data_IF_537534585669
#
_entry.id   IF_537534585669
#
_cell.length_a   1.000
_cell.length_b   1.000
_cell.length_c   1.000
_cell.angle_alpha   90.00
_cell.angle_beta   90.00
_cell.angle_gamma   90.00
#
_symmetry.space_group_name_H-M   'P 1'
#
loop_
_entity.id
_entity.type
_entity.pdbx_description
1 polymer ?
#
# COMPACT_ATOMS: atom_id res chain seq x y z
N UNK A 1 9.08 29.13 27.29
CA UNK A 1 9.78 28.05 27.18
C UNK A 1 9.81 27.78 28.22
N UNK A 2 10.44 27.93 29.46
CA UNK A 2 10.73 27.07 30.60
C UNK A 2 9.10 26.52 31.20
N UNK A 3 8.37 27.45 31.37
CA UNK A 3 7.22 27.15 31.37
C UNK A 3 6.08 26.25 30.79
N UNK A 4 6.48 26.08 29.66
CA UNK A 4 6.00 24.74 28.80
C UNK A 4 7.03 23.43 28.87
N UNK A 5 8.31 23.47 29.26
CA UNK A 5 9.14 22.63 29.35
C UNK A 5 8.09 21.77 31.14
N UNK A 6 7.80 22.67 32.00
CA UNK A 6 7.45 22.43 33.72
C UNK A 6 5.95 21.82 32.90
N UNK A 7 5.19 22.28 32.40
CA UNK A 7 4.22 21.78 32.07
C UNK A 7 3.82 20.41 31.28
N UNK A 8 4.87 20.02 30.77
CA UNK A 8 5.12 18.67 29.90
C UNK A 8 5.36 18.12 30.36
N UNK A 9 6.79 18.00 31.64
CA UNK A 9 7.35 17.60 32.79
C UNK A 9 6.41 17.06 34.11
N UNK A 10 5.31 18.00 34.32
CA UNK A 10 4.60 17.29 34.83
C UNK A 10 3.34 16.51 34.43
N UNK A 11 2.51 16.54 33.01
CA UNK A 11 2.17 15.67 32.84
C UNK A 11 2.82 14.12 32.56
N UNK A 12 3.80 14.01 32.11
CA UNK A 12 4.67 13.40 32.08
C UNK A 12 4.62 12.26 33.19
N UNK A 13 5.13 13.01 34.63
CA UNK A 13 5.01 12.79 35.98
C UNK A 13 3.52 11.98 36.60
N UNK A 14 2.55 12.58 35.79
CA UNK A 14 1.40 12.34 36.27
C UNK A 14 0.94 11.21 35.55
N UNK A 15 1.04 10.84 34.51
CA UNK A 15 0.74 9.60 33.59
C UNK A 15 1.62 8.74 34.18
N UNK A 16 3.16 8.18 34.32
CA UNK A 16 3.19 7.37 34.80
C UNK A 16 2.86 7.39 36.11
N UNK A 17 2.17 8.09 36.88
CA UNK A 17 1.97 7.91 38.30
C UNK A 17 0.27 7.30 38.02
N UNK A 18 -0.15 7.13 36.61
CA UNK A 18 -1.32 6.68 36.88
C UNK A 18 -1.26 5.04 36.18
N UNK A 19 -0.50 4.99 35.38
CA UNK A 19 0.17 3.96 34.77
C UNK A 19 0.61 2.62 35.94
N UNK A 20 1.57 3.00 37.23
CA UNK A 20 1.90 2.62 38.19
C UNK A 20 0.70 2.32 38.66
N UNK A 21 -0.06 3.22 39.11
CA UNK A 21 -1.53 2.88 39.91
C UNK A 21 -1.68 2.06 39.39
N UNK A 22 -2.49 1.96 37.85
CA UNK A 22 -3.64 1.38 37.50
C UNK A 22 -2.93 -0.29 37.15
N UNK A 23 -1.43 -0.65 37.04
CA UNK A 23 -0.86 -1.67 37.05
C UNK A 23 -0.67 -2.45 38.66
N UNK A 24 -0.76 -1.36 39.87
CA UNK A 24 -1.02 -2.15 41.14
C UNK A 24 -2.38 -2.54 41.32
N UNK A 25 -3.11 -1.82 40.78
CA UNK A 25 -4.69 -2.30 41.07
C UNK A 25 -5.35 -3.23 39.63
N UNK A 26 -4.41 -4.10 39.32
CA UNK A 26 -4.74 -5.07 38.04
C UNK A 26 -5.60 -4.61 37.27
N UNK A 27 -5.62 -2.82 36.74
CA UNK A 27 -6.34 -2.76 35.63
C UNK A 27 -4.97 -2.23 34.29
N UNK A 28 -5.19 -2.88 33.43
CA UNK A 28 -4.25 -2.19 32.38
C UNK A 28 -4.82 -0.22 32.05
N UNK A 29 -4.21 0.03 32.43
CA UNK A 29 -4.36 1.65 32.11
C UNK A 29 -4.50 1.34 30.46
N UNK A 30 -5.38 2.32 30.03
CA UNK A 30 -6.26 2.23 29.14
C UNK A 30 -4.67 3.68 28.03
N UNK A 31 -4.34 3.50 27.39
CA UNK A 31 -3.18 4.54 26.41
C UNK A 31 -4.21 6.07 26.53
N UNK A 32 -3.35 6.85 26.93
CA UNK A 32 -3.48 7.97 26.82
C UNK A 32 -4.43 8.07 25.39
N UNK A 33 -5.52 9.34 25.25
CA UNK A 33 -5.85 9.07 23.97
C UNK A 33 -5.31 9.95 22.60
N UNK A 34 -4.60 9.65 21.60
CA UNK A 34 -3.82 10.44 20.44
C UNK A 34 -4.12 11.67 20.75
N UNK A 35 -2.81 12.46 20.39
CA UNK A 35 -3.11 13.87 20.21
C UNK A 35 -3.02 14.49 18.62
N UNK A 36 -4.25 14.42 18.19
CA UNK A 36 -4.08 14.51 16.57
C UNK A 36 -3.11 15.62 16.03
N UNK A 37 -3.39 16.45 16.67
CA UNK A 37 -1.99 17.57 16.17
C UNK A 37 -0.68 16.68 16.28
N UNK A 38 -0.01 16.80 17.37
CA UNK A 38 0.47 16.36 17.75
C UNK A 38 1.25 15.04 16.65
N UNK A 39 -0.08 14.40 16.65
CA UNK A 39 0.39 12.91 15.26
C UNK A 39 0.49 13.54 13.66
N UNK A 40 -0.40 14.26 13.88
CA UNK A 40 -0.57 15.07 12.03
C UNK A 40 1.10 15.92 12.08
N UNK A 41 1.58 16.50 13.27
CA UNK A 41 2.83 17.07 12.98
C UNK A 41 3.60 16.00 12.79
N UNK A 42 3.93 15.00 13.53
CA UNK A 42 4.74 13.96 13.36
C UNK A 42 4.59 13.49 12.09
N UNK A 43 3.66 12.86 11.67
CA UNK A 43 3.57 12.80 9.97
C UNK A 43 3.85 13.38 9.03
N UNK A 44 3.99 14.69 8.92
CA UNK A 44 4.34 15.60 8.27
C UNK A 44 5.47 16.09 8.18
N UNK A 45 6.31 16.23 9.52
CA UNK A 45 7.90 16.67 9.85
C UNK A 45 8.56 15.61 10.40
N UNK A 46 8.47 14.22 10.26
CA UNK A 46 8.69 13.15 11.22
C UNK A 46 9.61 12.94 9.70
N UNK A 47 8.63 12.73 8.04
CA UNK A 47 9.05 12.18 6.85
C UNK A 47 9.36 13.13 5.89
N UNK A 48 10.56 13.94 6.50
CA UNK A 48 10.79 15.57 5.15
C UNK A 48 10.79 15.31 3.86
N UNK A 49 11.57 13.96 3.65
CA UNK A 49 11.48 13.92 2.00
C UNK A 49 10.31 13.58 1.33
N UNK A 50 9.51 12.99 2.34
CA UNK A 50 7.75 12.94 1.34
C UNK A 50 7.11 13.80 1.31
N UNK A 51 7.21 14.49 3.02
CA UNK A 51 6.31 15.75 2.94
C UNK A 51 7.10 16.57 1.36
N UNK A 52 8.55 16.76 1.24
CA UNK A 52 8.24 17.65 0.16
C UNK A 52 8.25 17.60 -0.68
N UNK A 53 7.84 16.08 -1.44
CA UNK A 53 7.37 15.44 -2.61
C UNK A 53 5.89 15.98 -2.89
N UNK A 54 5.50 16.48 -2.28
CA UNK A 54 3.77 17.08 -1.98
C UNK A 54 3.89 18.19 -2.40
N UNK A 55 5.21 18.83 -2.36
CA UNK A 55 5.11 19.95 -3.16
C UNK A 55 5.06 19.77 -4.49
N UNK A 56 4.69 18.75 -5.38
CA UNK A 56 4.65 18.17 -6.52
C UNK A 56 2.92 18.35 -6.63
N UNK A 57 2.07 18.13 -5.95
CA UNK A 57 0.69 18.51 -6.15
C UNK A 57 0.98 19.82 -6.49
N UNK A 58 0.39 20.41 -5.94
CA UNK A 58 -0.41 22.14 -5.93
C UNK A 58 0.70 22.58 -7.18
N UNK A 59 2.10 21.99 -8.08
CA UNK A 59 2.61 22.21 -9.34
C UNK A 59 1.54 21.33 -9.75
N UNK A 60 1.69 20.51 -10.15
CA UNK A 60 1.16 19.25 -11.43
C UNK A 60 -0.69 20.11 -11.42
N UNK A 61 -1.35 20.72 -10.55
CA UNK A 61 -2.40 21.54 -10.27
C UNK A 61 -2.59 22.64 -11.35
N UNK A 62 -1.19 23.21 -11.11
CA UNK A 62 -0.66 24.89 -11.39
C UNK A 62 -0.36 24.55 -12.90
N UNK A 63 0.37 23.46 -13.40
CA UNK A 63 0.72 22.75 -14.57
C UNK A 63 -0.51 22.46 -15.58
N UNK A 64 -1.24 22.16 -14.99
CA UNK A 64 -2.70 21.86 -15.71
C UNK A 64 -3.62 22.98 -15.61
N UNK A 65 -3.20 24.03 -15.00
CA UNK A 65 -4.73 25.14 -15.40
C UNK A 65 -3.48 26.13 -16.39
N UNK A 66 -2.50 25.65 -15.93
CA UNK A 66 -1.54 26.83 -17.58
C UNK A 66 -1.62 26.12 -18.71
N UNK A 67 -2.39 25.24 -18.82
CA UNK A 67 -2.11 24.31 -20.08
C UNK A 67 -0.67 24.26 -20.40
N UNK A 68 0.15 23.64 -19.20
CA UNK A 68 1.54 23.44 -19.78
C UNK A 68 1.34 21.98 -20.59
N UNK A 69 2.72 21.96 -21.02
CA UNK A 69 3.34 19.95 -21.23
C UNK A 69 2.74 19.15 -21.20
N UNK A 70 2.00 18.02 -21.24
CA UNK A 70 1.81 17.03 -20.55
C UNK A 70 2.48 15.96 -19.78
N UNK A 71 4.01 16.16 -20.28
CA UNK A 71 5.19 15.69 -19.42
C UNK A 71 5.09 16.07 -17.98
N UNK A 72 4.90 17.40 -18.16
CA UNK A 72 5.23 17.95 -16.87
C UNK A 72 4.02 17.96 -15.66
N UNK A 73 2.69 17.86 -16.54
CA UNK A 73 1.53 17.23 -15.73
C UNK A 73 1.95 15.63 -15.45
N UNK A 74 2.47 15.10 -15.82
CA UNK A 74 3.01 12.96 -15.99
C UNK A 74 3.84 13.04 -14.76
N UNK A 75 4.74 14.11 -15.09
CA UNK A 75 5.74 13.76 -13.62
C UNK A 75 5.22 14.50 -12.57
N UNK A 76 4.82 15.69 -12.14
CA UNK A 76 4.73 16.32 -11.20
C UNK A 76 3.56 15.42 -10.30
N UNK A 77 2.92 14.82 -11.44
CA UNK A 77 1.61 13.79 -10.26
C UNK A 77 2.19 12.44 -9.85
N UNK A 78 3.50 11.81 -10.90
CA UNK A 78 4.18 10.86 -10.32
C UNK A 78 4.75 10.98 -9.49
N UNK A 79 5.13 12.10 -9.15
CA UNK A 79 6.02 12.60 -7.59
C UNK A 79 5.29 12.77 -6.66
N UNK A 80 3.70 12.81 -6.75
CA UNK A 80 3.10 13.43 -5.63
C UNK A 80 2.17 12.11 -5.47
N UNK A 81 2.16 11.26 -6.06
CA UNK A 81 1.18 10.02 -5.67
C UNK A 81 2.18 9.02 -4.62
N UNK A 82 3.78 9.24 -4.65
CA UNK A 82 4.43 8.67 -3.59
C UNK A 82 4.17 8.67 -2.51
N UNK A 83 3.94 10.45 -1.65
CA UNK A 83 3.70 10.44 -0.54
C UNK A 83 1.97 9.98 -0.25
N UNK A 84 1.13 10.60 -1.08
CA UNK A 84 -0.32 10.17 -0.98
C UNK A 84 -0.29 8.76 -0.81
N UNK A 85 0.43 7.72 -1.41
CA UNK A 85 0.92 6.55 -1.18
C UNK A 85 0.57 6.20 0.45
N UNK A 86 1.71 6.41 1.12
CA UNK A 86 2.31 6.59 1.88
C UNK A 86 1.37 7.06 3.00
N UNK A 87 0.61 8.18 2.88
CA UNK A 87 -0.65 8.67 3.81
C UNK A 87 -1.74 7.68 3.54
N UNK A 88 -1.76 7.31 2.56
CA UNK A 88 -3.29 6.36 2.80
C UNK A 88 -2.80 4.73 3.49
N UNK A 89 -2.00 4.56 3.11
CA UNK A 89 -0.82 3.05 4.45
C UNK A 89 -1.37 3.70 5.80
N UNK A 90 -0.74 4.33 5.83
CA UNK A 90 -0.09 5.20 7.28
C UNK A 90 -1.38 5.32 8.05
N UNK A 91 -2.62 6.11 7.06
CA UNK A 91 -3.95 6.31 7.50
C UNK A 91 -4.62 5.12 8.37
N UNK A 92 -4.45 3.88 6.66
CA UNK A 92 -5.15 2.71 7.06
C UNK A 92 -4.74 2.24 8.11
N UNK A 93 -3.75 2.28 8.43
CA UNK A 93 -2.41 1.36 10.01
C UNK A 93 -3.79 2.15 11.04
N UNK A 94 -3.64 3.57 11.26
CA UNK A 94 -4.07 3.91 12.36
C UNK A 94 -5.65 3.74 12.36
N UNK A 95 -6.49 3.49 11.27
CA UNK A 95 -8.07 2.96 11.52
C UNK A 95 -7.97 1.65 11.50
N UNK A 96 -7.33 0.62 10.98
CA UNK A 96 -7.14 -0.69 11.49
C UNK A 96 -7.07 -1.07 12.87
N UNK A 97 -6.14 -0.17 13.46
CA UNK A 97 -5.62 -0.80 14.52
C UNK A 97 -6.77 -0.16 15.76
N UNK A 98 -7.89 0.16 15.14
CA UNK A 98 -8.93 0.87 15.87
C UNK A 98 -9.97 0.10 16.06
N UNK A 99 -10.37 -0.90 14.70
CA UNK A 99 -11.19 -1.80 14.34
C UNK A 99 -11.34 -2.93 14.68
N UNK A 100 -10.70 -3.47 15.51
CA UNK A 100 -10.25 -4.56 15.51
C UNK A 100 -9.39 -5.55 14.35
N UNK A 101 -8.91 -6.53 14.95
CA UNK A 101 -7.91 -7.75 13.75
C UNK A 101 -8.67 -8.05 12.72
N UNK A 102 -9.61 -8.67 12.91
CA UNK A 102 -10.64 -9.33 11.05
C UNK A 102 -10.44 -7.70 10.62
N UNK A 103 -11.36 -6.96 11.20
CA UNK A 103 -11.70 -5.48 10.26
C UNK A 103 -10.74 -4.49 9.88
N UNK A 104 -9.78 -4.74 10.65
CA UNK A 104 -8.12 -3.89 10.53
C UNK A 104 -7.64 -4.71 9.08
N UNK A 105 -7.78 -5.95 9.22
CA UNK A 105 -6.83 -6.88 8.05
C UNK A 105 -7.46 -6.93 6.79
N UNK A 106 -9.11 -6.63 6.76
CA UNK A 106 -9.76 -6.20 5.45
C UNK A 106 -9.61 -4.90 4.92
N UNK A 107 -9.21 -4.06 5.93
CA UNK A 107 -8.73 -2.33 5.36
C UNK A 107 -7.79 -2.33 5.09
N UNK A 108 -6.14 -2.87 5.42
CA UNK A 108 -5.05 -2.86 4.84
C UNK A 108 -5.38 -3.79 3.60
N UNK A 109 -5.71 -5.19 3.39
CA UNK A 109 -5.83 -5.85 2.28
C UNK A 109 -6.78 -4.98 1.46
N UNK A 110 -7.41 -4.16 1.44
CA UNK A 110 -8.18 -3.55 0.75
C UNK A 110 -7.45 -1.79 0.39
N UNK A 111 -7.22 -1.28 1.47
CA UNK A 111 -6.47 0.58 1.20
C UNK A 111 -5.17 0.00 1.17
N UNK A 112 -4.76 -1.23 1.28
CA UNK A 112 -3.01 -1.37 0.92
C UNK A 112 -3.01 -1.44 -0.97
N UNK A 113 -3.93 -1.59 -1.46
CA UNK A 113 -4.00 -1.81 -3.09
C UNK A 113 -4.87 -0.54 -3.83
N UNK A 114 -5.42 0.12 -2.86
CA UNK A 114 -6.16 1.40 -3.43
C UNK A 114 -5.49 2.49 -4.44
N UNK A 115 -4.27 2.26 -4.05
CA UNK A 115 -3.78 3.61 -5.50
C UNK A 115 -3.63 2.89 -6.97
N UNK A 116 -2.94 1.30 -6.67
CA UNK A 116 -3.60 0.77 -8.34
C UNK A 116 -4.89 0.22 -8.73
N UNK A 117 -5.84 0.02 -8.09
CA UNK A 117 -7.59 0.30 -8.20
C UNK A 117 -7.48 1.75 -8.53
N UNK A 118 -7.50 2.72 -7.99
CA UNK A 118 -7.27 4.50 -9.04
C UNK A 118 -6.85 4.74 -10.05
N UNK A 119 -5.33 4.03 -10.28
CA UNK A 119 -4.18 3.77 -11.87
C UNK A 119 -5.34 3.07 -12.49
N UNK A 120 -5.66 1.98 -12.34
CA UNK A 120 -6.39 0.72 -13.01
C UNK A 120 -7.77 1.50 -13.59
N UNK A 121 -8.67 2.22 -12.30
CA UNK A 121 -9.91 3.06 -12.83
C UNK A 121 -9.96 4.25 -13.86
N UNK A 122 -8.54 4.80 -13.25
CA UNK A 122 -8.28 6.19 -14.49
C UNK A 122 -7.86 5.82 -15.98
N UNK A 123 -7.26 4.81 -15.81
CA UNK A 123 -6.74 4.06 -17.32
C UNK A 123 -8.20 3.06 -17.90
N UNK A 124 -8.99 2.93 -17.58
CA UNK A 124 -10.34 2.37 -18.27
C UNK A 124 -10.76 3.43 -18.58
N UNK A 125 -11.35 4.49 -17.78
CA UNK A 125 -11.75 5.76 -17.97
C UNK A 125 -11.48 6.75 -19.45
N UNK A 126 -10.18 6.44 -19.76
CA UNK A 126 -9.41 6.79 -20.48
C UNK A 126 -9.15 6.18 -21.45
N UNK A 127 -9.36 4.84 -21.95
CA UNK A 127 -9.16 3.62 -22.60
C UNK A 127 -8.03 3.51 -22.95
N UNK A 128 -6.88 3.60 -21.73
CA UNK A 128 -5.53 2.72 -21.64
C UNK A 128 -6.02 1.48 -21.55
N UNK A 129 -6.64 0.76 -21.54
CA UNK A 129 -6.30 -1.13 -21.19
C UNK A 129 -4.91 -1.31 -21.30
N UNK A 130 -4.33 -1.36 -22.50
CA UNK A 130 -2.94 -1.84 -22.45
C UNK A 130 -2.20 -1.94 -20.99
N UNK A 131 -2.49 -0.13 -20.79
CA UNK A 131 -1.99 0.58 -19.53
C UNK A 131 -1.81 -0.17 -18.00
N UNK A 132 -3.32 -0.26 -18.17
CA UNK A 132 -4.07 -1.22 -17.05
C UNK A 132 -3.39 -2.50 -16.71
N UNK A 133 -3.27 -3.16 -17.94
CA UNK A 133 -2.96 -4.71 -17.79
C UNK A 133 -1.68 -4.67 -17.40
N UNK A 134 -0.27 -3.91 -18.04
CA UNK A 134 0.61 -3.73 -17.90
C UNK A 134 0.78 -3.33 -16.28
N UNK A 135 0.34 -2.04 -15.76
CA UNK A 135 0.52 -2.11 -14.47
C UNK A 135 0.07 -2.82 -13.39
N UNK A 136 -1.00 -4.03 -13.77
CA UNK A 136 -1.51 -4.94 -12.83
C UNK A 136 -0.27 -6.10 -12.29
N UNK A 137 0.13 -6.23 -13.95
CA UNK A 137 1.36 -7.38 -14.33
C UNK A 137 2.49 -6.85 -13.42
N UNK A 138 3.18 -5.26 -13.33
CA UNK A 138 4.12 -4.67 -13.20
C UNK A 138 3.79 -4.87 -11.44
N UNK A 139 2.67 -4.39 -11.00
CA UNK A 139 2.83 -4.93 -9.66
C UNK A 139 2.95 -5.87 -8.71
N UNK A 140 2.99 -7.18 -9.39
CA UNK A 140 2.70 -8.48 -9.37
C UNK A 140 4.38 -8.74 -9.12
N UNK A 141 5.17 -8.25 -10.88
CA UNK A 141 6.10 -8.28 -10.92
C UNK A 141 7.41 -7.78 -9.64
N UNK A 142 6.54 -6.13 -9.07
CA UNK A 142 7.22 -5.60 -8.68
C UNK A 142 7.21 -6.12 -7.08
N UNK A 143 6.27 -6.58 -6.64
CA UNK A 143 6.22 -7.12 -5.25
C UNK A 143 7.28 -8.32 -5.25
N UNK A 144 7.14 -9.68 -6.28
CA UNK A 144 8.09 -10.64 -6.36
C UNK A 144 9.33 -10.50 -6.01
N UNK A 145 9.77 -9.39 -6.98
CA UNK A 145 11.32 -9.68 -7.25
C UNK A 145 11.78 -8.32 -7.06
N UNK A 146 11.45 -7.02 -6.71
CA UNK A 146 12.17 -6.00 -6.82
C UNK A 146 11.63 -5.48 -5.23
N UNK A 147 10.65 -5.72 -4.60
CA UNK A 147 10.35 -5.73 -3.27
C UNK A 147 10.96 -6.47 -2.18
N UNK A 148 10.71 -8.02 -2.63
CA UNK A 148 11.56 -8.93 -2.12
C UNK A 148 13.02 -9.06 -1.78
N UNK A 149 13.52 -8.55 -2.88
CA UNK A 149 14.76 -8.43 -3.56
C UNK A 149 15.52 -7.42 -2.32
N UNK A 150 14.56 -6.16 -2.52
CA UNK A 150 15.27 -5.34 -1.61
C UNK A 150 14.91 -5.30 -0.03
N UNK A 151 14.02 -6.59 0.41
CA UNK A 151 13.96 -6.86 1.74
C UNK A 151 15.17 -7.60 2.31
N UNK A 152 15.41 -9.04 1.57
CA UNK A 152 16.67 -9.65 1.53
C UNK A 152 18.13 -8.76 1.35
N UNK A 153 18.20 -7.89 0.21
CA UNK A 153 19.19 -7.38 0.34
C UNK A 153 19.37 -6.76 1.71
N UNK A 154 18.55 -5.51 2.16
CA UNK A 154 18.36 -5.13 2.95
C UNK A 154 18.73 -5.23 4.94
N UNK A 155 18.07 -6.53 4.65
CA UNK A 155 17.88 -7.06 5.76
C UNK A 155 18.84 -8.22 5.83
N UNK A 156 19.68 -9.02 4.83
CA UNK A 156 21.05 -9.54 4.81
C UNK A 156 22.20 -8.58 4.98
N UNK A 157 22.14 -7.24 5.22
CA UNK A 157 23.27 -6.43 5.47
C UNK A 157 23.60 -6.40 6.82
N UNK A 158 22.14 -6.60 7.78
CA UNK A 158 21.81 -6.13 9.32
C UNK A 158 22.32 -7.70 9.69
N UNK A 159 22.15 -8.43 9.52
CA UNK A 159 21.41 -9.94 10.12
C UNK A 159 22.21 -11.08 8.78
N UNK A 160 22.79 -12.10 9.05
CA UNK A 160 23.75 -13.10 8.62
C UNK A 160 22.57 -14.30 8.34
N UNK A 161 21.66 -14.46 9.40
CA UNK A 161 20.53 -15.46 9.31
C UNK A 161 18.99 -14.50 9.51
N UNK A 162 17.86 -14.95 8.45
CA UNK A 162 16.66 -14.33 9.17
C UNK A 162 15.32 -15.20 9.41
N UNK A 163 15.11 -15.62 10.10
CA UNK A 163 13.79 -16.36 10.11
C UNK A 163 12.63 -16.21 9.45
N UNK A 164 11.62 -16.94 9.32
CA UNK A 164 10.02 -16.30 8.32
C UNK A 164 9.03 -17.77 8.42
N UNK A 165 8.16 -17.45 8.72
CA UNK A 165 6.61 -18.54 9.10
C UNK A 165 7.14 -19.10 7.79
N UNK A 166 7.42 -20.45 7.09
CA UNK A 166 7.79 -21.47 6.40
C UNK A 166 6.25 -21.71 6.02
N UNK A 167 4.96 -22.20 7.02
CA UNK A 167 3.94 -22.62 6.32
C UNK A 167 3.00 -21.65 5.89
N UNK A 168 3.02 -20.13 6.53
CA UNK A 168 2.35 -19.26 5.76
C UNK A 168 2.83 -18.78 4.37
N UNK A 169 4.33 -19.06 4.14
CA UNK A 169 5.06 -18.63 2.82
C UNK A 169 4.85 -19.91 2.03
N UNK A 170 4.76 -20.95 2.10
CA UNK A 170 3.91 -22.31 1.55
C UNK A 170 2.66 -21.98 1.51
N UNK A 171 1.55 -21.64 1.72
CA UNK A 171 0.39 -21.04 1.27
C UNK A 171 0.37 -19.90 0.25
N UNK A 172 0.49 -19.46 0.75
CA UNK A 172 0.77 -18.02 0.10
C UNK A 172 1.25 -18.35 -1.32
N UNK A 173 2.23 -18.75 -1.24
CA UNK A 173 3.30 -19.55 -2.39
C UNK A 173 2.52 -20.68 -3.81
N UNK A 174 1.71 -21.30 -2.95
CA UNK A 174 0.75 -22.01 -3.87
C UNK A 174 -0.90 -21.63 -3.97
N UNK A 175 -1.34 -20.38 -3.22
CA UNK A 175 -2.54 -19.51 -3.85
C UNK A 175 -1.78 -18.99 -4.74
N UNK A 176 -0.70 -17.94 -5.00
CA UNK A 176 0.22 -17.38 -5.80
C UNK A 176 0.08 -18.35 -7.42
N UNK A 177 0.80 -19.50 -7.56
CA UNK A 177 1.11 -20.28 -8.47
C UNK A 177 -0.33 -20.43 -9.03
N UNK A 178 -1.31 -21.13 -8.40
CA UNK A 178 -2.68 -20.95 -8.46
C UNK A 178 -3.24 -19.89 -9.85
N UNK A 179 -3.44 -18.12 -9.18
CA UNK A 179 -3.25 -17.35 -9.45
C UNK A 179 -2.84 -16.92 -11.34
N UNK A 180 -1.19 -17.61 -10.57
CA UNK A 180 -0.51 -17.58 -12.46
C UNK A 180 -0.75 -17.96 -13.33
N UNK A 181 -1.66 -19.27 -13.05
CA UNK A 181 -2.14 -20.53 -14.02
C UNK A 181 -3.63 -19.68 -14.78
N UNK A 182 -4.35 -19.18 -13.87
CA UNK A 182 -6.00 -18.72 -13.49
C UNK A 182 -5.39 -17.42 -14.92
N UNK A 183 -4.69 -16.61 -14.26
CA UNK A 183 -4.10 -15.53 -15.20
C UNK A 183 -3.62 -15.76 -16.76
N UNK A 184 -3.00 -17.03 -16.87
CA UNK A 184 -2.40 -17.01 -18.21
C UNK A 184 -3.52 -17.75 -18.69
N UNK A 185 -4.93 -18.38 -18.38
CA UNK A 185 -5.33 -19.03 -18.82
C UNK A 185 -6.38 -18.68 -20.43
N UNK A 186 -6.21 -17.42 -20.28
CA UNK A 186 -7.18 -16.39 -21.51
C UNK A 186 -6.24 -16.64 -22.72
N UNK A 187 -4.35 -16.51 -22.19
CA UNK A 187 -3.75 -16.28 -23.62
C UNK A 187 -3.25 -17.53 -23.47
N UNK A 188 -3.00 -18.74 -22.94
CA UNK A 188 -2.68 -20.12 -23.30
C UNK A 188 -4.25 -20.61 -24.17
N UNK A 189 -5.16 -20.03 -23.60
CA UNK A 189 -6.75 -20.74 -25.00
C UNK A 189 -6.18 -19.93 -26.32
N UNK A 190 -6.29 -18.65 -25.94
CA UNK A 190 -5.98 -17.74 -27.62
C UNK A 190 -4.88 -18.51 -28.43
N UNK A 191 -4.13 -18.63 -27.78
CA UNK A 191 -2.39 -19.50 -28.53
C UNK A 191 -2.79 -20.88 -29.15
N UNK A 192 -3.33 -21.52 -27.81
CA UNK A 192 -3.64 -23.13 -28.49
C UNK A 192 -4.55 -23.33 -29.91
N UNK A 193 -5.90 -22.74 -28.93
CA UNK A 193 -7.31 -23.31 -30.02
C UNK A 193 -6.71 -22.88 -31.42
N UNK A 194 -5.96 -21.83 -31.83
CA UNK A 194 -5.79 -21.72 -33.60
C UNK A 194 -6.35 -21.38 -34.44
N UNK A 195 -7.18 -20.09 -34.40
CA UNK A 195 -8.37 -20.15 -35.88
C UNK A 195 -9.22 -18.99 -34.83
N UNK A 196 -9.85 -17.99 -35.59
CA UNK A 196 -11.33 -17.21 -35.35
C UNK A 196 -11.67 -17.53 -34.04
N UNK A 197 -11.02 -17.76 -32.85
CA UNK A 197 -11.66 -17.55 -31.49
C UNK A 197 -12.47 -15.87 -31.52
N UNK A 198 -13.45 -15.99 -31.63
CA UNK A 198 -14.32 -14.99 -31.18
C UNK A 198 -13.48 -13.96 -29.99
N UNK A 199 -13.31 -12.95 -30.09
CA UNK A 199 -13.12 -11.99 -28.94
C UNK A 199 -14.48 -12.35 -27.24
N UNK A 200 -15.40 -12.52 -27.70
CA UNK A 200 -16.53 -12.91 -26.61
C UNK A 200 -15.85 -14.12 -26.14
N UNK A 201 -15.17 -15.66 -26.78
CA UNK A 201 -14.58 -16.64 -25.76
C UNK A 201 -13.83 -16.32 -25.13
N UNK A 202 -12.42 -15.37 -25.59
CA UNK A 202 -11.50 -14.97 -24.50
C UNK A 202 -11.87 -14.42 -23.51
N UNK A 203 -12.66 -13.43 -23.64
CA UNK A 203 -13.55 -12.56 -22.47
C UNK A 203 -13.98 -13.48 -21.52
N UNK A 204 -15.30 -14.33 -21.75
CA UNK A 204 -15.74 -14.95 -21.40
C UNK A 204 -14.65 -15.91 -20.76
N UNK A 205 -13.80 -16.87 -20.61
CA UNK A 205 -12.73 -17.30 -20.09
C UNK A 205 -11.72 -16.20 -19.00
N UNK A 206 -11.40 -15.32 -19.38
CA UNK A 206 -11.41 -14.22 -18.43
C UNK A 206 -12.70 -13.89 -17.42
N UNK A 207 -13.47 -13.74 -17.87
CA UNK A 207 -14.45 -13.53 -16.73
C UNK A 207 -14.83 -14.43 -15.56
N UNK A 208 -14.40 -15.99 -15.95
CA UNK A 208 -14.67 -17.29 -15.31
C UNK A 208 -13.74 -17.42 -14.49
N UNK A 209 -12.35 -17.29 -14.43
CA UNK A 209 -11.14 -17.24 -14.03
C UNK A 209 -11.51 -15.91 -12.69
N UNK A 210 -11.49 -14.98 -13.52
CA UNK A 210 -11.64 -13.42 -12.67
C UNK A 210 -12.63 -13.72 -11.30
N UNK A 211 -13.88 -14.37 -11.45
CA UNK A 211 -14.55 -14.55 -10.11
C UNK A 211 -14.02 -15.74 -9.90
N UNK A 212 -13.67 -16.98 -9.90
CA UNK A 212 -12.84 -18.31 -9.79
C UNK A 212 -11.60 -17.17 -8.42
N UNK A 213 -10.96 -16.43 -8.82
CA UNK A 213 -9.72 -16.24 -8.15
C UNK A 213 -9.90 -15.18 -7.33
N UNK A 214 -11.36 -14.49 -7.61
CA UNK A 214 -12.38 -13.55 -6.43
C UNK A 214 -13.03 -14.32 -5.25
N UNK A 215 -13.09 -15.32 -5.85
CA UNK A 215 -13.26 -16.67 -5.00
C UNK A 215 -12.94 -17.25 -3.48
N UNK A 216 -11.46 -17.16 -4.52
CA UNK A 216 -10.36 -18.12 -3.79
C UNK A 216 -9.58 -16.69 -2.93
N UNK A 217 -9.72 -15.80 -3.45
CA UNK A 217 -9.54 -14.59 -2.59
C UNK A 217 -10.21 -14.24 -0.89
N UNK A 218 -11.39 -14.35 -1.43
CA UNK A 218 -12.55 -14.52 -0.39
C UNK A 218 -12.39 -14.91 0.63
N UNK A 219 -12.18 -16.31 0.09
CA UNK A 219 -12.02 -17.56 0.90
C UNK A 219 -11.06 -17.98 1.68
N UNK A 220 -9.44 -17.56 1.22
CA UNK A 220 -8.20 -16.99 1.52
C UNK A 220 -8.49 -15.61 2.92
N UNK A 221 -8.87 -15.17 2.53
CA UNK A 221 -9.11 -13.29 3.65
C UNK A 221 -9.64 -14.28 4.90
N UNK A 222 -11.08 -15.33 4.59
CA UNK A 222 -11.60 -15.77 5.75
C UNK A 222 -10.90 -16.77 6.58
N UNK A 223 -9.52 -17.37 5.64
CA UNK A 223 -8.59 -18.71 6.43
C UNK A 223 -7.93 -17.59 7.33
N UNK A 224 -7.25 -16.51 6.92
CA UNK A 224 -6.16 -16.00 7.23
C UNK A 224 -6.82 -15.15 8.38
N UNK A 225 -8.08 -14.76 8.62
CA UNK A 225 -8.27 -13.67 9.21
C UNK A 225 -9.28 -14.13 10.66
N UNK A 226 -9.43 -15.44 10.14
CA UNK A 226 -10.74 -16.37 10.84
C UNK A 226 -10.54 -17.35 11.23
N UNK A 227 -10.30 -18.14 10.78
CA UNK A 227 -10.04 -19.83 10.62
C UNK A 227 -8.69 -20.55 10.95
N UNK A 228 -8.11 -19.58 10.92
CA UNK A 228 -6.63 -20.08 11.25
C UNK A 228 -5.63 -18.52 11.34
N UNK A 229 -5.95 -17.72 11.95
CA UNK A 229 -5.61 -16.32 12.66
C UNK A 229 -3.83 -16.57 12.78
N UNK A 230 -3.71 -17.94 13.92
CA UNK A 230 -2.72 -18.44 14.93
C UNK A 230 -1.36 -18.90 13.91
N UNK A 231 -2.04 -19.30 12.76
CA UNK A 231 -0.42 -19.35 11.54
C UNK A 231 -0.41 -18.31 10.99
N UNK A 232 -0.46 -16.93 11.22
CA UNK A 232 -0.21 -15.77 10.55
C UNK A 232 0.51 -14.82 11.63
N UNK A 233 0.16 -14.93 12.90
CA UNK A 233 0.23 -14.57 14.17
C UNK A 233 1.90 -14.29 13.94
N UNK A 234 2.63 -13.56 14.53
CA UNK A 234 3.89 -13.08 15.05
C UNK A 234 4.06 -13.44 16.86
N UNK A 235 4.65 -14.55 17.27
CA UNK A 235 4.85 -14.99 18.77
C UNK A 235 5.06 -13.51 19.49
N UNK A 236 5.94 -12.73 18.85
CA UNK A 236 6.75 -11.16 18.90
C UNK A 236 6.37 -10.19 18.63
N UNK A 237 4.61 -9.94 17.81
CA UNK A 237 4.39 -9.28 17.36
C UNK A 237 3.66 -7.95 18.67
N UNK A 238 3.04 -8.27 20.00
CA UNK A 238 2.72 -7.96 20.49
C UNK A 238 3.87 -6.78 21.34
N UNK A 239 5.21 -6.70 20.87
CA UNK A 239 6.26 -5.95 22.03
C UNK A 239 6.01 -4.51 21.48
N UNK A 240 5.77 -4.74 19.50
CA UNK A 240 6.19 -3.09 19.03
C UNK A 240 4.98 -3.17 18.05
N UNK A 241 3.61 -2.79 17.82
CA UNK A 241 2.86 -2.31 17.48
C UNK A 241 2.60 -1.10 17.99
N UNK A 242 2.87 -0.27 17.48
CA UNK A 242 3.27 1.22 17.35
C UNK A 242 1.87 1.87 17.42
N UNK A 243 2.30 2.58 18.46
CA UNK A 243 0.34 3.27 19.17
C UNK A 243 0.09 3.75 18.02
N UNK A 244 -1.33 4.42 17.42
CA UNK A 244 -1.66 4.95 16.56
C UNK A 244 -1.27 6.56 16.86
N UNK A 245 -0.84 6.88 15.71
CA UNK A 245 -0.58 8.06 15.75
C UNK A 245 -1.98 9.61 15.78
N UNK A 246 -2.84 8.95 15.19
CA UNK A 246 -3.92 9.91 14.92
C UNK A 246 -5.13 8.85 15.39
N UNK A 247 -6.29 9.62 15.89
CA UNK A 247 -7.50 8.92 16.66
C UNK A 247 -8.69 8.62 15.57
N UNK A 248 -9.32 8.03 15.41
CA UNK A 248 -10.06 7.18 14.34
C UNK A 248 -10.93 7.81 13.51
N UNK A 249 -11.68 8.93 14.35
CA UNK A 249 -12.27 9.93 13.04
C UNK A 249 -11.09 10.49 12.54
N UNK A 250 -10.12 11.19 12.79
CA UNK A 250 -9.11 11.81 11.90
C UNK A 250 -8.13 10.76 10.96
N UNK A 251 -8.03 9.76 11.23
CA UNK A 251 -7.13 9.03 10.70
C UNK A 251 -8.22 8.87 9.55
N UNK A 252 -9.66 8.45 9.45
CA UNK A 252 -10.02 8.28 8.80
C UNK A 252 -10.53 9.72 7.56
N UNK A 253 -10.92 10.63 8.30
CA UNK A 253 -10.81 11.98 7.24
C UNK A 253 -9.76 11.58 6.44
N UNK A 254 -8.29 11.75 7.35
CA UNK A 254 -7.07 11.67 6.03
C UNK A 254 -7.18 10.69 5.02
N UNK A 255 -7.26 9.47 5.67
CA UNK A 255 -7.63 8.57 4.32
C UNK A 255 -8.90 8.58 3.43
N UNK A 256 -9.88 9.28 3.74
CA UNK A 256 -10.75 9.79 2.77
C UNK A 256 -10.14 11.51 1.82
N UNK A 257 -9.28 11.93 2.54
CA UNK A 257 -8.77 13.17 1.63
C UNK A 257 -7.89 12.89 0.91
N UNK A 258 -6.85 12.01 1.37
CA UNK A 258 -5.37 11.23 0.81
C UNK A 258 -6.12 10.49 -0.92
N UNK A 259 -6.91 9.74 -0.07
CA UNK A 259 -7.54 9.24 -1.56
C UNK A 259 -8.42 9.94 -2.28
N UNK A 260 -9.58 10.70 -2.28
CA UNK A 260 -10.15 11.61 -3.26
C UNK A 260 -8.66 12.62 -4.40
N UNK A 261 -7.76 13.04 -3.23
CA UNK A 261 -6.75 14.02 -4.06
C UNK A 261 -6.06 12.77 -4.67
N UNK A 262 -5.18 11.39 -4.03
CA UNK A 262 -4.76 10.23 -5.47
C UNK A 262 -5.23 10.15 -6.37
N UNK A 263 -6.82 10.09 -6.24
CA UNK A 263 -7.83 9.80 -7.72
C UNK A 263 -8.02 11.09 -8.61
N UNK A 264 -7.74 11.88 -8.45
CA UNK A 264 -7.49 13.04 -9.32
C UNK A 264 -6.11 13.32 -9.68
N UNK A 265 -5.07 13.07 -8.76
CA UNK A 265 -3.95 13.15 -9.39
C UNK A 265 -3.52 11.70 -10.47
N UNK A 266 -4.26 10.63 -9.80
CA UNK A 266 -4.17 9.62 -11.24
C UNK A 266 -4.58 9.84 -12.34
N UNK A 267 -5.75 10.91 -12.01
CA UNK A 267 -6.58 10.68 -13.40
C UNK A 267 -5.88 11.77 -14.18
N UNK A 268 -5.43 12.41 -14.09
CA UNK A 268 -4.21 13.74 -14.09
C UNK A 268 -2.72 13.23 -15.01
N UNK A 269 -2.52 12.03 -14.11
CA UNK A 269 -1.36 11.48 -14.59
C UNK A 269 -1.69 10.70 -16.11
N UNK A 270 -2.79 9.91 -15.86
CA UNK A 270 -3.14 9.14 -17.13
C UNK A 270 -3.73 9.78 -18.29
N UNK A 271 -4.24 10.86 -18.22
CA UNK A 271 -4.44 11.66 -19.11
C UNK A 271 -3.68 12.08 -20.14
N UNK A 272 -2.56 12.39 -19.17
CA UNK A 272 -0.87 13.04 -20.16
C UNK A 272 -0.11 11.87 -20.73
N UNK A 273 -0.45 10.65 -20.00
CA UNK A 273 0.53 9.04 -20.26
C UNK A 273 0.82 9.30 -21.85
N UNK A 274 -0.19 9.24 -22.42
CA UNK A 274 0.23 9.24 -24.29
C UNK A 274 0.85 10.00 -24.78
N UNK A 275 1.21 10.98 -24.39
CA UNK A 275 1.72 12.40 -25.22
C UNK A 275 3.22 12.22 -24.26
N UNK A 276 3.66 11.85 -23.45
CA UNK A 276 3.98 11.84 -22.49
C UNK A 276 5.42 10.75 -23.03
N UNK A 277 4.37 9.98 -23.25
CA UNK A 277 5.35 8.46 -23.74
C UNK A 277 5.91 8.70 -25.29
N UNK A 278 5.08 9.23 -26.17
CA UNK A 278 5.33 9.75 -27.50
C UNK A 278 6.92 10.44 -27.11
N UNK A 279 6.63 11.78 -26.42
CA UNK A 279 7.72 12.52 -26.66
C UNK A 279 9.05 12.49 -25.81
N UNK A 280 8.88 11.50 -24.58
CA UNK A 280 9.93 10.32 -24.22
C UNK A 280 10.17 9.32 -25.30
N UNK A 281 9.97 9.09 -26.09
CA UNK A 281 10.07 8.00 -27.13
C UNK A 281 10.10 6.95 -26.14
N UNK A 282 9.69 6.67 -25.35
CA UNK A 282 9.41 5.21 -24.42
C UNK A 282 8.05 4.51 -24.60
N UNK A 283 7.96 2.93 -23.87
CA UNK A 283 6.83 2.37 -24.43
C UNK A 283 5.68 2.39 -23.68
N UNK A 284 4.62 2.17 -23.62
CA UNK A 284 3.41 2.44 -22.72
C UNK A 284 3.84 1.11 -21.91
N UNK A 285 4.00 -0.08 -22.18
CA UNK A 285 4.45 -1.00 -21.40
C UNK A 285 5.83 -1.08 -20.62
N UNK A 286 6.51 0.01 -20.70
CA UNK A 286 7.47 0.15 -20.19
C UNK A 286 7.03 0.88 -18.90
N UNK A 287 5.68 1.79 -19.11
CA UNK A 287 5.57 2.87 -18.08
C UNK A 287 4.75 2.02 -17.28
N UNK A 288 3.88 1.10 -18.05
CA UNK A 288 2.98 0.40 -17.00
C UNK A 288 3.41 -0.75 -16.56
N UNK A 289 4.49 -1.95 -17.02
CA UNK A 289 5.22 -2.60 -16.01
C UNK A 289 6.34 -2.10 -15.11
N UNK A 290 6.87 -0.95 -15.12
CA UNK A 290 7.87 -0.36 -14.30
C UNK A 290 8.07 0.70 -13.42
N UNK A 291 7.21 1.82 -14.22
CA UNK A 291 6.98 3.12 -13.43
C UNK A 291 5.97 3.44 -12.58
N UNK A 292 4.85 2.79 -13.17
CA UNK A 292 3.78 2.96 -12.42
C UNK A 292 3.05 1.80 -11.47
N UNK A 293 3.83 0.18 -11.34
CA UNK A 293 4.02 -0.47 -10.24
C UNK A 293 4.84 0.53 -8.86
N UNK A 294 6.06 0.74 -9.43
CA UNK A 294 7.15 1.50 -8.31
C UNK A 294 6.27 2.40 -7.58
N UNK A 295 5.49 3.84 -7.94
CA UNK A 295 4.64 4.66 -7.04
C UNK A 295 3.38 4.12 -6.73
N UNK A 296 2.42 2.94 -7.71
CA UNK A 296 1.51 2.09 -6.55
C UNK A 296 2.01 1.35 -5.11
N UNK A 297 3.41 0.76 -5.52
CA UNK A 297 3.48 -0.42 -4.52
C UNK A 297 4.64 0.69 -3.32
N UNK A 298 5.04 1.91 -3.60
CA UNK A 298 5.95 2.63 -2.54
C UNK A 298 5.82 2.65 -1.16
N UNK A 299 4.80 2.38 -0.95
CA UNK A 299 4.28 2.73 0.86
C UNK A 299 4.86 0.68 1.32
N UNK A 300 4.44 -0.21 0.27
CA UNK A 300 4.89 -1.67 0.39
C UNK A 300 6.28 -1.56 0.38
N UNK A 301 7.08 -0.98 -0.17
CA UNK A 301 8.70 -0.95 -0.74
C UNK A 301 9.39 -0.61 0.56
N UNK A 302 8.49 0.98 1.43
CA UNK A 302 9.26 1.09 2.22
C UNK A 302 9.11 0.44 3.68
N UNK A 303 7.47 0.19 3.46
CA UNK A 303 7.56 -1.10 4.95
C UNK A 303 8.30 -2.28 5.11
N UNK A 304 8.03 -2.85 4.23
CA UNK A 304 8.70 -4.22 3.23
C UNK A 304 10.73 -4.07 4.08
N UNK A 305 11.24 -3.10 3.55
CA UNK A 305 12.48 -2.90 3.53
C UNK A 305 13.00 -2.39 5.09
N UNK A 306 12.17 -1.89 5.87
CA UNK A 306 12.02 -1.19 7.23
C UNK A 306 12.03 -2.46 7.78
N UNK A 307 10.76 -3.58 7.83
CA UNK A 307 10.76 -4.07 8.43
C UNK A 307 12.03 -5.45 8.46
N UNK A 308 12.18 -5.67 7.39
CA UNK A 308 13.48 -6.67 7.38
C UNK A 308 15.08 -6.25 7.81
N UNK A 309 15.01 -4.50 8.11
CA UNK A 309 16.01 -4.61 8.49
C UNK A 309 16.24 -4.18 9.76
N UNK A 310 14.51 -4.52 10.88
CA UNK A 310 14.84 -4.85 12.08
C UNK A 310 14.18 -6.31 12.43
N UNK A 311 14.49 -7.43 11.64
CA UNK A 311 15.07 -8.55 11.90
C UNK A 311 13.45 -9.75 11.66
N UNK A 312 12.26 -8.41 11.44
CA UNK A 312 10.86 -9.01 10.93
C UNK A 312 10.86 -9.96 9.40
N UNK A 313 11.18 -10.80 9.33
CA UNK A 313 10.85 -11.05 7.74
C UNK A 313 9.65 -11.67 7.29
N UNK A 314 9.00 -12.17 8.09
CA UNK A 314 7.61 -12.79 8.12
C UNK A 314 6.45 -11.38 7.88
N UNK A 315 6.96 -10.34 8.21
CA UNK A 315 5.93 -9.06 7.63
C UNK A 315 6.19 -8.33 6.51
N UNK A 316 7.48 -8.75 6.00
CA UNK A 316 8.21 -8.27 4.49
C UNK A 316 7.79 -9.11 3.25
N UNK A 317 7.61 -10.37 3.59
CA UNK A 317 7.16 -11.40 2.90
C UNK A 317 5.60 -11.75 2.77
#
# INVERSE_FOLDING_TARGET
MASMMQAQSQIRRTSKGYVQVANDLGREAEPDPPNDLQGLINIFCGHKILTSMLLALPAAYIAKHMDAEPQYIFTFNFIAIIPLAWLIGKATEDVAAKVGETMGGLLNATFGNVVEMLICVAGIRNNEIEVVQCTLLGSILSNLLLVMGCAFLAGGLFYAIQEYNQSGAAIQCSLMSMSVFAIGLPTIYTNVLHQETEWEHMVQVSRVSSIFLLSIYVAYLFFQLKTHAELFTDENAEEDEEAPDLSAPTAAALLAVATIVTSQSTDMLIEALEVTVLKWNVSKEFVGIILLPIIGNAAEHYTAITVAMRNKMDLSL
#
